data_IF_179234908038
#
_entry.id   IF_179234908038
#
_cell.length_a   1.000
_cell.length_b   1.000
_cell.length_c   1.000
_cell.angle_alpha   90.00
_cell.angle_beta   90.00
_cell.angle_gamma   90.00
#
_symmetry.space_group_name_H-M   'P 1'
#
loop_
_entity.id
_entity.type
_entity.pdbx_description
1 polymer ?
#
# COMPACT_ATOMS: atom_id res chain seq x y z
N UNK A 1 19.76 -1.29 -25.62
CA UNK A 1 19.16 -1.56 -24.21
C UNK A 1 18.02 -0.49 -24.15
N UNK A 2 16.80 -0.81 -23.55
CA UNK A 2 15.99 0.20 -22.93
C UNK A 2 16.72 0.86 -21.83
N UNK A 3 16.37 2.30 -21.56
CA UNK A 3 17.16 3.09 -20.63
C UNK A 3 16.10 2.38 -19.83
N UNK A 4 16.73 2.62 -18.70
CA UNK A 4 16.26 2.11 -17.13
C UNK A 4 15.38 2.86 -16.84
N UNK A 5 16.24 4.19 -16.91
CA UNK A 5 15.49 4.95 -16.37
C UNK A 5 14.49 6.29 -16.71
N UNK A 6 14.60 6.44 -18.11
CA UNK A 6 14.13 7.23 -18.79
C UNK A 6 13.26 5.93 -19.77
N UNK A 7 12.04 5.83 -19.62
CA UNK A 7 11.23 4.96 -20.81
C UNK A 7 10.14 5.03 -21.57
N UNK A 8 9.03 4.83 -22.78
CA UNK A 8 8.37 4.93 -22.95
C UNK A 8 6.96 4.72 -22.32
N UNK A 9 7.54 3.77 -20.92
CA UNK A 9 6.27 3.27 -20.05
C UNK A 9 6.04 4.66 -19.16
N UNK A 10 7.39 4.84 -18.51
CA UNK A 10 7.15 6.19 -17.66
C UNK A 10 6.65 7.69 -18.11
N UNK A 11 6.93 7.64 -19.51
CA UNK A 11 6.26 8.30 -19.90
C UNK A 11 5.13 8.68 -20.40
N UNK A 12 4.24 7.71 -20.91
CA UNK A 12 3.20 7.21 -20.47
C UNK A 12 2.60 7.39 -19.14
N UNK A 13 2.55 7.08 -18.45
CA UNK A 13 2.27 7.17 -17.28
C UNK A 13 2.42 8.81 -16.95
N UNK A 14 3.38 9.09 -16.86
CA UNK A 14 3.44 10.87 -16.54
C UNK A 14 2.25 11.74 -17.37
N UNK A 15 2.40 11.36 -18.63
CA UNK A 15 1.20 11.80 -19.38
C UNK A 15 -0.35 11.57 -18.47
N UNK A 16 -0.37 10.46 -17.92
CA UNK A 16 -1.64 10.27 -17.20
C UNK A 16 -1.81 10.79 -15.86
N UNK A 17 -0.62 11.17 -15.53
CA UNK A 17 -0.56 11.68 -13.81
C UNK A 17 -1.01 13.19 -14.42
N UNK A 18 -0.67 14.02 -15.20
CA UNK A 18 -0.75 15.37 -15.59
C UNK A 18 -1.90 15.65 -15.88
N UNK A 19 -3.12 14.55 -16.43
CA UNK A 19 -4.53 15.00 -16.43
C UNK A 19 -5.38 14.89 -14.96
N UNK A 20 -4.59 14.77 -13.72
CA UNK A 20 -4.83 14.75 -12.36
C UNK A 20 -5.33 16.46 -12.17
N UNK A 21 -6.59 16.90 -11.94
CA UNK A 21 -6.97 18.55 -12.01
C UNK A 21 -7.46 18.25 -10.37
N UNK A 22 -7.89 17.29 -9.48
CA UNK A 22 -8.64 17.45 -8.15
C UNK A 22 -8.17 16.57 -7.54
N UNK A 23 -8.49 17.16 -6.20
CA UNK A 23 -7.92 15.75 -5.26
C UNK A 23 -8.12 14.37 -5.41
N UNK A 24 -9.67 14.51 -5.68
CA UNK A 24 -10.67 13.30 -5.29
C UNK A 24 -10.46 12.48 -6.55
N UNK A 25 -10.10 12.60 -7.69
CA UNK A 25 -9.39 12.29 -8.81
C UNK A 25 -8.18 11.07 -8.56
N UNK A 26 -7.14 12.10 -7.81
CA UNK A 26 -5.58 11.82 -7.59
C UNK A 26 -5.47 10.53 -6.45
N UNK A 27 -6.68 11.11 -5.67
CA UNK A 27 -6.61 9.52 -4.80
C UNK A 27 -7.23 8.59 -5.38
N UNK A 28 -8.11 8.66 -6.52
CA UNK A 28 -8.99 7.26 -6.81
C UNK A 28 -8.01 6.60 -8.13
N UNK A 29 -7.32 7.30 -8.05
CA UNK A 29 -6.10 7.23 -9.42
C UNK A 29 -4.86 6.14 -8.94
N UNK A 30 -4.15 7.06 -7.42
CA UNK A 30 -3.73 5.98 -6.25
C UNK A 30 -4.03 5.16 -5.58
N UNK A 31 -5.36 4.72 -5.40
CA UNK A 31 -5.96 3.48 -4.76
C UNK A 31 -6.11 2.67 -5.86
N UNK A 32 -6.27 2.78 -7.04
CA UNK A 32 -6.22 1.85 -8.08
C UNK A 32 -5.02 1.48 -8.55
N UNK A 33 -3.99 1.85 -8.27
CA UNK A 33 -2.99 1.71 -9.11
C UNK A 33 -2.14 0.99 -8.04
N UNK A 34 -2.24 0.96 -6.92
CA UNK A 34 -1.81 0.15 -5.65
C UNK A 34 -2.41 -0.64 -5.50
N UNK A 35 -3.44 -0.66 -5.62
CA UNK A 35 -4.57 -2.56 -5.82
C UNK A 35 -3.77 -2.95 -6.49
N UNK A 36 -3.80 -2.65 -8.31
CA UNK A 36 -3.27 -3.40 -9.72
C UNK A 36 -1.50 -3.67 -9.40
N UNK A 37 -0.76 -3.08 -9.21
CA UNK A 37 0.34 -3.26 -9.76
C UNK A 37 1.42 -3.20 -8.21
N UNK A 38 0.85 -3.44 -6.93
CA UNK A 38 1.80 -2.82 -5.69
C UNK A 38 1.48 -4.56 -4.57
N UNK A 39 2.39 -4.86 -3.85
CA UNK A 39 2.25 -5.64 -3.66
C UNK A 39 2.66 -7.23 -3.40
N UNK A 40 2.84 -8.29 -3.46
CA UNK A 40 2.85 -9.42 -3.80
C UNK A 40 1.47 -10.04 -3.96
N UNK A 41 0.32 -9.29 -3.66
CA UNK A 41 -1.17 -9.67 -4.22
C UNK A 41 -1.85 -8.69 -5.36
N UNK A 42 -0.72 -7.76 -6.13
CA UNK A 42 -1.16 -7.53 -7.20
C UNK A 42 -1.65 -8.32 -8.31
N UNK A 43 -2.74 -8.02 -9.18
CA UNK A 43 -3.48 -8.48 -10.31
C UNK A 43 -2.59 -7.83 -11.97
N UNK A 44 -1.31 -7.39 -11.70
CA UNK A 44 -0.68 -6.75 -12.72
C UNK A 44 0.31 -6.71 -12.25
N UNK A 45 1.77 -7.21 -13.41
CA UNK A 45 2.61 -7.48 -12.94
C UNK A 45 3.73 -7.07 -14.35
N UNK A 46 2.63 -6.05 -15.09
CA UNK A 46 3.60 -5.47 -16.27
C UNK A 46 4.21 -4.05 -16.06
N UNK A 47 4.02 -3.97 -14.67
CA UNK A 47 4.61 -2.45 -14.30
C UNK A 47 6.19 -3.15 -12.95
N UNK A 48 6.47 -3.98 -13.05
CA UNK A 48 7.31 -4.82 -12.12
C UNK A 48 8.80 -3.89 -11.79
N UNK A 49 9.71 -3.26 -13.16
CA UNK A 49 10.26 -1.99 -13.21
C UNK A 49 10.42 -0.79 -13.19
N UNK A 50 9.23 -0.78 -13.09
CA UNK A 50 8.64 1.06 -13.34
C UNK A 50 7.85 1.07 -11.88
N UNK A 51 7.20 0.43 -11.68
CA UNK A 51 6.17 0.92 -10.56
C UNK A 51 6.11 1.39 -9.26
N UNK A 52 7.50 1.00 -8.85
CA UNK A 52 7.59 2.23 -7.30
C UNK A 52 8.06 3.44 -8.24
N UNK A 53 8.71 3.92 -8.90
CA UNK A 53 8.83 5.25 -9.34
C UNK A 53 7.28 6.01 -10.25
N UNK A 54 7.17 5.21 -10.69
CA UNK A 54 5.41 5.36 -10.93
C UNK A 54 5.02 5.77 -9.95
N UNK A 55 4.84 5.24 -8.83
CA UNK A 55 4.06 5.16 -7.32
C UNK A 55 4.23 6.92 -6.72
N UNK A 56 5.94 6.95 -6.62
CA UNK A 56 6.10 8.13 -6.27
C UNK A 56 5.75 9.54 -7.04
N UNK A 57 5.64 9.30 -8.82
CA UNK A 57 5.14 10.44 -9.14
C UNK A 57 3.59 10.65 -9.48
N UNK A 58 2.89 9.66 -9.09
CA UNK A 58 1.35 10.27 -8.54
C UNK A 58 0.96 10.75 -6.80
N UNK A 59 1.92 9.70 -6.25
CA UNK A 59 2.07 10.70 -4.96
C UNK A 59 2.20 12.19 -4.99
N UNK A 60 3.45 12.56 -5.77
CA UNK A 60 4.26 13.96 -5.75
C UNK A 60 2.86 14.81 -6.26
N UNK A 61 2.53 14.23 -7.33
CA UNK A 61 1.01 14.81 -8.00
C UNK A 61 0.06 15.01 -6.91
N UNK A 62 -0.51 14.22 -6.01
CA UNK A 62 -1.67 13.84 -5.03
C UNK A 62 -1.24 15.15 -3.76
N UNK A 63 -0.08 14.68 -3.52
CA UNK A 63 0.17 16.07 -2.43
C UNK A 63 0.24 17.57 -2.85
N UNK A 64 0.67 17.08 -3.67
CA UNK A 64 0.51 19.49 -4.43
C UNK A 64 -1.17 19.23 -4.28
N UNK A 65 -1.83 18.71 -4.80
CA UNK A 65 -3.30 18.52 -5.20
C UNK A 65 -3.95 18.71 -3.54
N UNK A 66 -3.57 17.79 -2.40
CA UNK A 66 -4.01 18.36 -1.06
C UNK A 66 -3.65 19.29 -0.60
N UNK A 67 -2.34 19.66 -0.56
CA UNK A 67 -1.70 21.26 0.07
C UNK A 67 -2.83 22.36 -0.72
N UNK A 68 -3.11 22.44 -1.95
CA UNK A 68 -4.08 23.38 -2.82
C UNK A 68 -5.36 23.54 -2.01
N UNK A 69 -5.84 22.19 -1.60
CA UNK A 69 -7.11 21.69 -1.58
C UNK A 69 -7.80 21.53 -0.21
N UNK A 70 -6.89 21.23 0.75
CA UNK A 70 -7.05 21.15 2.26
C UNK A 70 -6.72 22.31 3.53
N UNK A 71 -7.18 22.56 4.19
CA UNK A 71 -6.57 23.98 5.23
C UNK A 71 -5.92 23.06 6.07
N UNK A 72 -5.33 23.63 7.03
CA UNK A 72 -4.22 23.43 7.79
C UNK A 72 -4.89 22.15 8.86
N UNK A 73 -5.92 22.29 9.33
CA UNK A 73 -6.58 21.53 10.26
C UNK A 73 -6.95 19.53 9.22
N UNK A 74 -7.20 20.04 7.81
CA UNK A 74 -7.67 18.85 7.04
C UNK A 74 -6.44 18.50 6.84
N UNK A 75 -5.54 18.74 6.31
CA UNK A 75 -4.17 18.42 6.21
C UNK A 75 -3.29 17.52 7.13
N UNK A 76 -3.65 17.86 8.51
CA UNK A 76 -3.29 17.33 9.78
C UNK A 76 -4.17 16.44 10.39
N UNK A 77 -5.11 16.10 9.97
CA UNK A 77 -6.22 15.37 10.60
C UNK A 77 -7.02 13.91 9.36
N UNK A 78 -6.83 14.73 8.42
CA UNK A 78 -8.07 13.89 7.45
C UNK A 78 -7.24 13.02 6.10
N UNK A 79 -7.59 12.08 5.46
CA UNK A 79 -7.04 11.22 4.46
C UNK A 79 -7.22 12.07 3.60
N UNK A 80 -7.23 11.54 1.72
CA UNK A 80 -7.39 12.34 0.87
C UNK A 80 -8.39 12.21 0.22
N UNK A 81 -9.57 11.16 0.57
CA UNK A 81 -11.19 10.80 0.67
C UNK A 81 -11.94 11.69 1.59
N UNK A 82 -11.09 12.64 2.21
CA UNK A 82 -12.10 13.21 3.40
C UNK A 82 -12.23 12.42 4.81
N UNK A 83 -12.15 11.25 4.86
CA UNK A 83 -12.28 10.58 5.99
C UNK A 83 -11.48 10.78 7.06
N UNK A 84 -11.75 10.75 8.55
CA UNK A 84 -10.95 11.54 9.49
C UNK A 84 -9.30 10.51 9.69
N UNK A 85 -8.25 10.58 9.54
CA UNK A 85 -7.39 9.60 9.59
C UNK A 85 -7.01 9.08 11.15
N UNK A 86 -7.26 9.32 11.99
CA UNK A 86 -7.50 8.86 13.66
C UNK A 86 -8.58 7.95 13.38
N UNK A 87 -9.68 7.75 13.17
CA UNK A 87 -10.66 6.95 12.64
C UNK A 87 -10.63 5.72 12.19
N UNK A 88 -9.87 6.23 11.00
CA UNK A 88 -9.33 5.16 10.03
C UNK A 88 -8.42 3.83 10.87
N UNK A 89 -7.21 4.57 11.59
CA UNK A 89 -6.54 3.97 12.21
C UNK A 89 -6.90 3.55 13.31
N UNK A 90 -8.04 3.65 13.95
CA UNK A 90 -8.33 2.74 15.48
C UNK A 90 -8.91 1.91 15.24
N UNK A 91 -9.86 1.75 13.92
CA UNK A 91 -10.74 0.79 12.93
C UNK A 91 -9.46 -0.42 12.49
N UNK A 92 -8.68 0.39 11.95
CA UNK A 92 -7.52 -1.02 11.37
C UNK A 92 -7.00 -1.79 12.67
N UNK A 93 -6.51 -0.55 13.66
CA UNK A 93 -5.51 -1.39 14.53
C UNK A 93 -6.72 -2.06 15.44
N UNK A 94 -8.02 -1.84 16.02
CA UNK A 94 -9.29 -2.79 16.56
C UNK A 94 -9.26 -4.67 16.00
N UNK A 95 -9.22 -3.81 14.33
CA UNK A 95 -9.55 -5.13 13.19
C UNK A 95 -7.83 -6.39 13.80
N UNK A 96 -6.64 -5.49 13.78
CA UNK A 96 -5.42 -6.26 13.93
C UNK A 96 -4.98 -7.19 15.26
N UNK A 97 -5.62 -6.43 16.25
CA UNK A 97 -5.56 -6.68 17.93
C UNK A 97 -6.67 -7.95 17.94
N UNK A 98 -7.43 -7.95 17.27
CA UNK A 98 -8.33 -8.90 17.68
C UNK A 98 -8.27 -10.72 16.88
N UNK A 99 -7.22 -10.06 15.98
CA UNK A 99 -6.56 -10.66 14.75
C UNK A 99 -5.91 -11.44 15.32
N UNK A 100 -6.19 -12.96 15.29
CA UNK A 100 -5.40 -14.33 16.03
C UNK A 100 -4.46 -15.72 14.96
N UNK A 101 -4.81 -14.75 13.29
CA UNK A 101 -4.22 -15.91 12.37
C UNK A 101 -3.60 -14.85 11.60
N UNK A 102 -1.95 -15.51 11.27
CA UNK A 102 -0.91 -14.60 10.98
C UNK A 102 -1.08 -14.12 9.37
N UNK A 103 -1.82 -14.93 8.78
CA UNK A 103 -2.38 -14.56 7.26
C UNK A 103 -3.50 -13.69 7.21
N UNK A 104 -4.06 -13.89 8.01
CA UNK A 104 -5.30 -12.95 8.38
C UNK A 104 -4.56 -11.63 8.50
N UNK A 105 -3.72 -11.41 9.59
CA UNK A 105 -2.97 -10.44 10.18
C UNK A 105 -2.19 -9.78 8.87
N UNK A 106 -1.35 -10.34 8.21
CA UNK A 106 -0.85 -10.45 6.67
C UNK A 106 -1.68 -9.43 5.32
N UNK A 107 -3.00 -9.73 5.72
CA UNK A 107 -3.91 -9.14 4.61
C UNK A 107 -4.13 -7.99 5.48
N UNK A 108 -4.63 -8.00 6.34
CA UNK A 108 -5.13 -6.71 7.17
C UNK A 108 -3.69 -5.07 6.92
N UNK A 109 -2.43 -5.85 7.26
CA UNK A 109 -1.13 -4.85 7.46
C UNK A 109 -1.16 -4.33 5.73
N UNK A 110 -1.10 -5.43 4.92
CA UNK A 110 -0.91 -4.86 3.27
C UNK A 110 -1.92 -4.14 2.74
N UNK A 111 -3.04 -4.75 3.10
CA UNK A 111 -4.77 -3.68 2.84
C UNK A 111 -4.71 -2.42 3.12
N UNK A 112 -4.10 -2.14 4.68
CA UNK A 112 -3.79 -0.94 5.42
C UNK A 112 -2.82 -0.20 4.27
N UNK A 113 -1.53 -0.20 4.14
CA UNK A 113 -0.14 -0.05 3.50
C UNK A 113 -1.16 0.34 1.96
N UNK A 114 -1.61 -0.42 1.19
CA UNK A 114 -2.36 -0.21 -0.29
C UNK A 114 -3.28 1.19 -0.02
N UNK A 115 -4.28 0.92 1.07
CA UNK A 115 -5.34 2.28 1.24
C UNK A 115 -4.39 3.83 1.74
N UNK A 116 -3.35 3.85 2.90
CA UNK A 116 -3.66 4.84 3.41
C UNK A 116 -2.15 4.99 3.33
N UNK A 117 -1.18 4.35 2.60
CA UNK A 117 -0.03 4.88 2.47
C UNK A 117 0.23 6.91 1.92
N UNK A 118 0.99 7.09 2.62
CA UNK A 118 1.02 8.86 2.41
C UNK A 118 1.35 8.68 0.61
N UNK A 119 0.66 10.19 0.47
CA UNK A 119 -0.14 11.22 0.90
C UNK A 119 -1.48 11.04 1.34
N UNK A 120 -1.85 9.69 1.24
CA UNK A 120 -3.48 9.38 1.28
C UNK A 120 -3.50 9.69 2.92
N UNK A 121 -2.96 9.41 3.62
CA UNK A 121 -3.29 9.76 5.07
C UNK A 121 -2.06 10.48 5.74
N UNK A 122 -1.91 11.30 6.50
CA UNK A 122 -0.95 12.32 7.35
C UNK A 122 -0.12 11.20 7.79
N UNK A 123 1.25 11.34 7.44
CA UNK A 123 2.50 10.94 8.04
C UNK A 123 2.59 10.18 9.26
N UNK A 124 2.19 10.55 10.07
CA UNK A 124 2.18 10.78 11.89
C UNK A 124 1.40 9.37 12.22
N UNK A 125 -0.18 9.85 11.60
CA UNK A 125 -0.92 8.56 12.00
C UNK A 125 -0.50 7.67 11.24
N UNK A 126 -0.27 7.60 10.01
CA UNK A 126 -0.01 6.16 8.76
C UNK A 126 1.22 5.50 9.58
N UNK A 127 2.24 6.51 10.11
CA UNK A 127 3.30 5.75 10.89
C UNK A 127 3.54 4.97 11.57
N UNK A 128 2.22 5.37 13.01
CA UNK A 128 1.89 5.08 14.50
C UNK A 128 1.43 4.17 14.12
N UNK A 129 0.71 3.96 13.02
CA UNK A 129 -0.44 2.86 12.49
C UNK A 129 0.58 1.76 11.80
N UNK A 130 1.45 1.92 10.94
CA UNK A 130 2.20 0.87 10.70
C UNK A 130 2.88 0.36 11.71
N UNK A 131 3.44 0.95 12.66
CA UNK A 131 4.55 0.05 14.11
C UNK A 131 3.92 -0.79 14.80
N UNK A 132 2.18 -0.37 15.02
CA UNK A 132 1.22 -1.17 15.95
C UNK A 132 1.22 -2.08 15.21
N UNK A 133 0.55 -1.99 13.81
CA UNK A 133 0.28 -3.21 13.07
C UNK A 133 1.37 -4.34 12.53
N UNK A 134 2.55 -3.40 12.77
CA UNK A 134 3.70 -4.41 12.20
C UNK A 134 4.12 -4.83 13.56
N UNK A 135 4.24 -4.70 14.83
CA UNK A 135 4.00 -5.43 16.13
C UNK A 135 3.67 -6.57 16.39
N UNK A 136 1.70 -6.23 16.13
CA UNK A 136 1.13 -7.75 15.97
C UNK A 136 1.65 -8.82 15.14
N UNK A 137 1.58 -8.19 13.73
CA UNK A 137 2.24 -9.06 12.26
C UNK A 137 3.33 -9.97 12.74
N UNK A 138 4.17 -9.29 13.79
CA UNK A 138 5.56 -10.12 14.01
C UNK A 138 5.40 -11.11 15.09
N UNK A 139 4.68 -10.30 16.15
CA UNK A 139 3.97 -11.45 17.24
C UNK A 139 3.42 -12.83 16.46
N UNK A 140 2.55 -13.01 15.58
CA UNK A 140 1.87 -13.69 15.52
C UNK A 140 2.87 -14.92 14.36
N UNK A 141 3.75 -14.09 13.36
CA UNK A 141 4.25 -15.14 12.71
C UNK A 141 5.47 -16.01 12.91
N UNK A 142 6.34 -15.55 14.18
CA UNK A 142 7.06 -15.73 14.98
C UNK A 142 6.93 -16.58 16.02
N UNK A 143 5.93 -16.66 16.27
CA UNK A 143 5.31 -17.86 17.14
C UNK A 143 5.61 -19.39 16.77
N UNK A 144 6.53 -19.96 16.92
CA UNK A 144 6.33 -21.91 16.52
C UNK A 144 6.68 -21.31 14.78
N UNK A 145 7.59 -20.55 14.56
CA UNK A 145 8.11 -20.10 12.84
C UNK A 145 8.77 -21.47 12.42
N UNK A 146 9.25 -22.33 13.00
CA UNK A 146 9.77 -23.27 12.03
C UNK A 146 8.72 -24.70 12.36
N UNK A 147 7.84 -24.71 12.94
CA UNK A 147 7.01 -26.12 13.62
C UNK A 147 6.32 -26.77 12.02
N UNK A 148 6.39 -25.79 11.28
CA UNK A 148 5.41 -26.19 9.98
C UNK A 148 6.72 -26.45 8.68
N UNK A 149 6.38 -27.51 8.21
CA UNK A 149 7.26 -27.99 7.26
C UNK A 149 7.19 -27.22 5.99
N UNK A 150 8.36 -27.02 5.42
CA UNK A 150 8.31 -26.70 3.74
C UNK A 150 6.83 -26.64 3.19
N UNK A 151 7.24 -27.96 2.70
CA UNK A 151 5.67 -28.62 1.71
C UNK A 151 4.86 -28.07 2.68
N UNK A 152 4.30 -28.16 3.66
CA UNK A 152 2.86 -27.77 4.20
C UNK A 152 2.81 -26.21 3.95
N UNK A 153 4.38 -25.72 4.24
CA UNK A 153 3.84 -23.95 4.18
C UNK A 153 3.99 -23.74 2.39
N UNK A 154 4.24 -24.23 1.60
CA UNK A 154 4.12 -24.22 0.05
C UNK A 154 2.45 -24.16 0.15
N UNK A 155 1.79 -25.37 0.32
CA UNK A 155 0.33 -25.86 0.05
C UNK A 155 -0.42 -24.06 1.15
N UNK A 156 -0.49 -23.96 2.16
CA UNK A 156 -0.43 -22.76 2.88
C UNK A 156 -0.26 -21.91 2.48
N UNK A 157 0.82 -21.18 1.55
CA UNK A 157 1.02 -19.61 0.81
C UNK A 157 0.15 -20.19 -0.56
N UNK A 158 0.01 -21.23 -1.13
CA UNK A 158 -0.62 -21.64 -2.51
C UNK A 158 0.73 -21.16 -3.28
N UNK A 159 1.57 -21.47 -3.42
CA UNK A 159 2.47 -21.23 -4.58
C UNK A 159 2.14 -22.55 -5.33
N UNK A 160 2.80 -22.41 -6.80
CA UNK A 160 2.71 -23.50 -7.68
C UNK A 160 4.42 -23.42 -7.90
N UNK A 161 4.66 -24.69 -7.23
CA UNK A 161 6.06 -25.35 -7.30
C UNK A 161 6.24 -25.53 -8.89
N UNK A 162 7.75 -24.85 -9.58
CA UNK A 162 8.19 -25.24 -10.61
C UNK A 162 9.17 -26.10 -11.00
N UNK A 163 10.25 -26.15 -9.94
CA UNK A 163 11.31 -27.28 -9.49
C UNK A 163 11.10 -27.43 -8.25
N UNK A 164 11.92 -28.68 -7.98
CA UNK A 164 12.57 -28.92 -6.53
C UNK A 164 13.84 -29.59 -6.87
N UNK A 165 14.74 -29.21 -6.43
CA UNK A 165 16.13 -29.81 -7.05
C UNK A 165 16.52 -30.97 -6.40
#
# INVERSE_FOLDING_TARGET
>A
MANIHDNPTRNAWMAKIATLDTLAKAHAFITDFRAKHMSPFKTDWSLELDGLWIELKIEEKLALLKHKEFNDTQLLNNCTCGANAQQVANEVIAKMEACTDMYEAERIHINFRLACKPPVMPVNVFLDTDRQLGTKLMELRNTDYYALPLEALRQKRGVKVVTLQ
#
